data_IF_031747904932
#
_entry.id   IF_031747904932
#
_cell.length_a   1.000
_cell.length_b   1.000
_cell.length_c   1.000
_cell.angle_alpha   90.00
_cell.angle_beta   90.00
_cell.angle_gamma   90.00
#
_symmetry.space_group_name_H-M   'P 1'
#
loop_
_entity.id
_entity.type
_entity.pdbx_description
1 polymer ?
#
# COMPACT_ATOMS: atom_id res chain seq x y z
N UNK A 1 -13.69 9.22 -4.02
CA UNK A 1 -12.72 8.02 -3.11
C UNK A 1 -12.22 6.97 -3.59
N UNK A 2 -10.83 7.41 -4.03
CA UNK A 2 -10.39 5.98 -4.38
C UNK A 2 -9.72 4.97 -2.87
N UNK A 3 -10.47 4.08 -2.88
CA UNK A 3 -10.86 2.67 -2.01
C UNK A 3 -9.35 1.99 -1.98
N UNK A 4 -8.18 2.15 -1.06
CA UNK A 4 -7.58 1.42 -1.57
C UNK A 4 -7.30 -0.25 -1.21
N UNK A 5 -6.49 -1.05 -1.96
CA UNK A 5 -7.63 -2.44 -2.42
C UNK A 5 -6.20 -3.24 -2.41
N UNK A 6 -5.97 -4.63 -1.97
CA UNK A 6 -5.06 -5.55 -2.51
C UNK A 6 -5.33 -6.67 -2.72
N UNK A 7 -5.16 -7.02 -4.22
CA UNK A 7 -5.35 -8.00 -5.26
C UNK A 7 -4.07 -9.15 -5.11
N UNK A 8 -4.76 -10.23 -4.60
CA UNK A 8 -3.75 -11.20 -4.31
C UNK A 8 -4.30 -12.23 -5.40
N UNK A 9 -3.73 -13.13 -5.93
CA UNK A 9 -4.10 -14.11 -6.68
C UNK A 9 -2.66 -15.56 -6.22
N UNK A 10 -3.17 -16.61 -5.71
CA UNK A 10 -2.21 -18.01 -5.50
C UNK A 10 -2.78 -19.13 -6.31
N UNK A 11 -1.72 -19.37 -7.49
CA UNK A 11 -2.16 -20.20 -8.26
C UNK A 11 -1.47 -22.01 -7.57
N UNK A 12 -2.36 -22.83 -7.96
CA UNK A 12 -2.06 -24.40 -7.86
C UNK A 12 -0.93 -24.44 -7.59
N UNK A 13 0.50 -24.33 -8.24
CA UNK A 13 1.80 -24.47 -7.79
C UNK A 13 2.17 -23.32 -6.70
N UNK A 14 1.53 -22.60 -5.95
CA UNK A 14 1.64 -22.06 -4.80
C UNK A 14 2.33 -20.74 -5.00
N UNK A 15 2.88 -20.21 -6.40
CA UNK A 15 2.67 -18.79 -7.17
C UNK A 15 2.21 -17.50 -6.25
N UNK A 16 2.67 -17.20 -5.82
CA UNK A 16 1.95 -15.57 -5.06
C UNK A 16 1.98 -14.67 -5.70
N UNK A 17 0.66 -14.12 -6.83
CA UNK A 17 1.05 -12.79 -7.34
C UNK A 17 -0.02 -11.42 -6.43
N UNK A 18 0.74 -10.52 -6.08
CA UNK A 18 0.26 -9.28 -5.37
C UNK A 18 0.34 -7.96 -5.92
N UNK A 19 -0.74 -8.04 -6.23
CA UNK A 19 -1.07 -6.23 -6.93
C UNK A 19 -1.71 -4.95 -6.17
N UNK A 20 -1.30 -4.09 -5.85
CA UNK A 20 -1.78 -2.36 -4.84
C UNK A 20 -2.40 -1.69 -5.89
N UNK A 21 -3.78 -1.86 -5.76
CA UNK A 21 -4.78 -1.06 -6.30
C UNK A 21 -5.59 0.23 -5.50
N UNK A 22 -5.62 1.61 -6.44
CA UNK A 22 -5.47 3.18 -5.65
C UNK A 22 -4.54 3.70 -4.84
N UNK A 23 -3.06 3.03 -4.53
CA UNK A 23 -2.14 3.32 -3.45
C UNK A 23 -1.44 4.21 -4.71
N UNK A 24 -0.92 5.38 -4.79
CA UNK A 24 -0.56 6.30 -5.01
C UNK A 24 0.86 6.50 -4.98
N UNK A 25 2.04 7.00 -5.75
CA UNK A 25 3.23 7.08 -5.58
C UNK A 25 4.20 6.19 -4.49
N UNK A 26 5.09 6.37 -4.08
CA UNK A 26 6.38 5.89 -2.58
C UNK A 26 5.59 4.93 -2.03
N UNK A 27 3.96 5.28 -1.22
CA UNK A 27 3.38 4.06 -0.39
C UNK A 27 3.14 2.87 -0.79
N UNK A 28 3.12 2.60 -2.25
CA UNK A 28 2.69 1.02 -2.71
C UNK A 28 4.19 0.49 -2.16
N UNK A 29 5.23 1.18 -1.84
CA UNK A 29 6.96 0.13 -1.42
C UNK A 29 6.60 -0.75 -0.51
N UNK A 30 5.60 0.24 0.76
CA UNK A 30 5.66 -0.65 2.17
C UNK A 30 4.82 -1.31 2.38
N UNK A 31 3.64 -1.84 1.63
CA UNK A 31 2.97 -2.79 1.22
C UNK A 31 3.68 -4.33 0.86
N UNK A 32 5.07 -4.26 0.32
CA UNK A 32 5.92 -5.37 -0.19
C UNK A 32 6.29 -5.70 1.36
N UNK A 33 6.76 -5.22 2.11
CA UNK A 33 7.18 -5.54 3.61
C UNK A 33 6.38 -6.50 4.08
N UNK A 34 4.96 -5.45 4.15
CA UNK A 34 4.16 -6.21 4.43
C UNK A 34 3.18 -7.42 4.36
N UNK A 35 3.45 -7.41 2.90
CA UNK A 35 2.81 -8.54 1.98
C UNK A 35 4.09 -9.88 2.36
N UNK A 36 5.28 -9.70 2.16
CA UNK A 36 6.20 -10.95 2.55
C UNK A 36 6.03 -11.41 3.93
N UNK A 37 5.80 -10.46 4.85
CA UNK A 37 5.28 -10.67 6.69
C UNK A 37 4.17 -11.97 6.26
N UNK A 38 3.53 -11.26 5.95
CA UNK A 38 1.60 -11.82 5.80
C UNK A 38 1.29 -13.03 5.35
N UNK A 39 2.46 -13.14 4.13
CA UNK A 39 2.56 -14.58 3.06
C UNK A 39 3.65 -15.69 3.38
N UNK A 40 4.59 -14.95 4.33
CA UNK A 40 5.59 -16.08 4.62
C UNK A 40 6.21 -16.06 3.48
N UNK A 41 6.75 -15.57 2.66
CA UNK A 41 7.37 -15.26 1.07
C UNK A 41 8.06 -14.51 0.79
N UNK A 42 8.89 -14.43 -0.37
CA UNK A 42 10.07 -13.60 -0.54
C UNK A 42 9.25 -12.65 -1.81
N UNK A 43 9.65 -11.29 -2.16
CA UNK A 43 9.32 -11.50 -3.53
C UNK A 43 10.17 -11.30 -4.62
N UNK A 44 9.93 -12.13 -5.24
CA UNK A 44 10.77 -13.18 -6.60
C UNK A 44 11.03 -11.47 -7.94
N UNK A 45 9.79 -10.77 -8.33
CA UNK A 45 9.47 -9.66 -9.03
C UNK A 45 8.79 -8.65 -8.89
N UNK A 46 9.25 -7.59 -9.10
CA UNK A 46 8.14 -6.35 -8.46
C UNK A 46 7.84 -5.21 -9.89
N UNK A 47 6.97 -5.22 -10.18
CA UNK A 47 6.68 -4.20 -10.91
C UNK A 47 6.07 -2.97 -10.88
N UNK A 48 6.18 -1.70 -10.98
CA UNK A 48 5.44 -0.59 -10.74
C UNK A 48 4.27 -0.88 -11.81
N UNK A 49 3.06 -0.30 -10.92
CA UNK A 49 1.95 0.20 -11.70
C UNK A 49 1.69 1.68 -11.94
N UNK A 50 0.75 2.02 -12.84
CA UNK A 50 0.89 3.59 -13.57
C UNK A 50 0.72 4.39 -12.11
N UNK A 51 -0.05 4.03 -11.02
CA UNK A 51 -0.32 4.70 -9.71
C UNK A 51 1.53 4.92 -8.97
N UNK A 52 2.13 4.17 -8.96
CA UNK A 52 3.32 4.53 -8.93
C UNK A 52 4.34 6.04 -9.05
N UNK A 53 3.94 6.58 -10.32
CA UNK A 53 4.09 7.56 -11.28
C UNK A 53 3.15 8.71 -10.67
N UNK A 54 2.10 8.37 -10.21
CA UNK A 54 0.86 9.57 -9.24
C UNK A 54 1.44 10.18 -7.71
N UNK A 55 1.35 11.51 -8.04
CA UNK A 55 1.56 11.90 -6.83
C UNK A 55 0.40 11.74 -5.34
N UNK A 56 0.67 11.27 -4.35
CA UNK A 56 -0.26 11.07 -3.28
C UNK A 56 -0.47 12.70 -2.89
N UNK A 57 -1.87 13.21 -2.80
CA UNK A 57 -2.08 14.37 -1.97
C UNK A 57 -2.57 13.49 -0.57
N UNK A 58 -1.33 13.96 0.17
CA UNK A 58 -1.53 14.16 1.59
C UNK A 58 -2.38 15.00 2.29
N UNK A 59 -3.59 15.17 2.90
CA UNK A 59 -4.55 15.72 2.95
C UNK A 59 -3.90 15.86 4.20
N UNK A 60 -3.51 16.77 4.98
CA UNK A 60 -2.89 16.93 6.24
C UNK A 60 -4.09 17.29 7.10
N UNK A 61 -5.11 16.48 8.30
CA UNK A 61 -6.02 17.09 8.63
C UNK A 61 -5.14 17.18 10.36
N UNK A 62 -5.05 18.67 10.07
CA UNK A 62 -4.48 19.41 11.17
C UNK A 62 -5.39 19.52 12.81
N UNK A 63 -5.41 18.15 13.12
CA UNK A 63 -5.91 18.41 14.79
C UNK A 63 -5.46 19.50 15.75
N UNK A 64 -7.26 20.42 15.85
CA UNK A 64 -6.39 21.59 16.86
C UNK A 64 -7.00 21.59 18.07
N UNK A 65 -5.98 21.06 19.05
CA UNK A 65 -6.09 20.43 20.47
C UNK A 65 -5.79 21.96 21.16
N UNK A 66 -7.21 22.47 21.38
CA UNK A 66 -6.70 23.69 22.10
C UNK A 66 -6.86 22.80 23.58
N UNK A 67 -5.65 23.20 24.68
CA UNK A 67 -5.48 22.78 25.63
C UNK A 67 -5.67 23.98 26.23
N UNK A 68 -7.05 23.48 27.00
CA UNK A 68 -7.40 25.10 28.37
C UNK A 68 -6.96 24.35 29.40
N UNK A 69 -5.59 25.66 29.66
CA UNK A 69 -5.51 25.38 31.22
C UNK A 69 -6.02 26.31 32.38
N UNK A 70 -6.14 25.31 33.14
CA UNK A 70 -7.26 26.14 34.44
C UNK A 70 -6.28 26.13 35.68
#
# INVERSE_FOLDING_TARGET
MNEKKLKIRITEDGEIFAETVGIKGKDCMQYIKLLEELLGAESVDSKYTKEYYETEVQTIRRNNQIIREE
#
